data_IF_756716129073
#
_entry.id   IF_756716129073
#
_cell.length_a   1.000
_cell.length_b   1.000
_cell.length_c   1.000
_cell.angle_alpha   90.00
_cell.angle_beta   90.00
_cell.angle_gamma   90.00
#
_symmetry.space_group_name_H-M   'P 1'
#
loop_
_entity.id
_entity.type
_entity.pdbx_description
1 polymer ?
#
# COMPACT_ATOMS: atom_id res chain seq x y z
N UNK A 1 23.12 -29.42 16.30
CA UNK A 1 23.18 -27.81 16.28
C UNK A 1 22.50 -27.59 16.93
N UNK A 2 22.57 -26.34 18.27
CA UNK A 2 21.15 -25.97 18.95
C UNK A 2 21.21 -24.42 17.63
N UNK A 3 19.48 -24.04 17.80
CA UNK A 3 19.09 -23.59 16.88
C UNK A 3 20.05 -22.11 17.64
N UNK A 4 20.58 -21.33 16.84
CA UNK A 4 21.54 -20.24 16.95
C UNK A 4 20.07 -19.00 17.66
N UNK A 5 20.08 -18.38 18.58
CA UNK A 5 19.22 -17.52 19.20
C UNK A 5 19.04 -16.49 17.85
N UNK A 6 17.94 -16.31 17.27
CA UNK A 6 17.41 -15.53 16.48
C UNK A 6 17.59 -14.45 17.57
N UNK A 7 18.00 -12.91 17.10
CA UNK A 7 18.18 -11.91 17.82
C UNK A 7 16.79 -11.41 17.97
N UNK A 8 16.48 -10.82 18.98
CA UNK A 8 15.07 -10.48 19.24
C UNK A 8 15.00 -8.64 18.55
N UNK A 9 15.57 -8.77 17.48
CA UNK A 9 14.99 -7.01 16.37
C UNK A 9 13.67 -7.54 16.20
N UNK A 10 12.46 -7.34 17.25
CA UNK A 10 10.86 -8.13 16.63
C UNK A 10 10.84 -6.05 16.18
N UNK A 11 10.41 -5.73 15.81
CA UNK A 11 9.58 -4.23 15.14
C UNK A 11 8.29 -4.79 16.29
N UNK A 12 8.19 -3.69 16.92
CA UNK A 12 6.32 -2.99 17.67
C UNK A 12 5.36 -3.45 17.19
N UNK A 13 4.86 -4.33 17.80
CA UNK A 13 3.42 -5.08 17.64
C UNK A 13 2.78 -4.27 18.35
N UNK A 14 1.69 -3.03 17.64
CA UNK A 14 0.61 -2.20 17.65
C UNK A 14 -0.42 -2.61 17.93
N UNK A 15 -1.14 -3.60 18.49
CA UNK A 15 -2.36 -4.06 18.63
C UNK A 15 -3.68 -2.68 18.86
N UNK A 16 -4.33 -2.52 18.17
CA UNK A 16 -5.86 -1.73 18.38
C UNK A 16 -6.74 -2.29 18.14
N UNK A 17 -8.31 -1.88 19.06
CA UNK A 17 -9.61 -2.54 19.22
C UNK A 17 -10.41 -1.09 19.19
N UNK A 18 -11.45 -1.64 18.60
CA UNK A 18 -12.63 -0.52 18.14
C UNK A 18 -13.04 -0.17 16.79
N UNK A 19 -14.00 1.49 16.79
CA UNK A 19 -14.09 1.78 15.69
C UNK A 19 -12.88 2.28 15.31
N UNK A 20 -13.11 2.73 13.60
CA UNK A 20 -11.82 3.51 12.82
C UNK A 20 -11.17 5.03 14.13
N UNK A 21 -12.12 5.12 14.34
CA UNK A 21 -11.04 6.45 15.26
C UNK A 21 -10.60 5.57 16.47
N UNK A 22 -11.24 5.17 17.42
CA UNK A 22 -10.64 4.68 19.12
C UNK A 22 -9.52 3.66 18.32
N UNK A 23 -9.38 2.85 17.02
CA UNK A 23 -8.44 2.43 17.08
C UNK A 23 -7.04 2.97 16.12
N UNK A 24 -7.47 4.29 15.71
CA UNK A 24 -6.46 5.19 15.50
C UNK A 24 -6.10 5.87 16.83
N UNK A 25 -6.56 6.20 17.32
CA UNK A 25 -6.25 7.00 18.60
C UNK A 25 -5.31 5.82 19.38
N UNK A 26 -5.75 4.82 20.03
CA UNK A 26 -4.52 4.03 20.33
C UNK A 26 -3.20 3.54 19.36
N UNK A 27 -3.57 3.80 17.62
CA UNK A 27 -2.34 3.59 17.15
C UNK A 27 -1.27 4.28 17.55
N UNK A 28 -1.87 5.95 17.44
CA UNK A 28 -1.39 7.20 17.80
C UNK A 28 -0.48 6.63 18.56
N UNK A 29 -1.25 6.56 20.19
CA UNK A 29 -1.05 6.95 21.27
C UNK A 29 0.22 5.66 21.69
N UNK A 30 0.29 4.62 21.10
CA UNK A 30 1.27 3.31 21.16
C UNK A 30 2.68 3.54 20.25
N UNK A 31 2.47 4.43 19.89
CA UNK A 31 3.81 4.78 18.23
C UNK A 31 3.78 6.25 18.03
N UNK A 32 3.42 6.98 19.27
CA UNK A 32 3.71 8.66 18.71
C UNK A 32 5.14 9.30 19.05
N UNK A 33 6.35 8.48 19.62
CA UNK A 33 7.29 8.73 19.01
C UNK A 33 7.78 8.57 17.92
N UNK A 34 7.55 7.41 17.36
CA UNK A 34 7.81 6.85 15.84
C UNK A 34 7.03 7.63 15.14
N UNK A 35 6.03 8.01 14.94
CA UNK A 35 5.38 9.17 14.66
C UNK A 35 5.66 10.54 14.39
N UNK A 36 5.96 11.15 15.40
CA UNK A 36 6.85 11.98 15.16
C UNK A 36 8.10 12.25 14.65
N UNK A 37 8.86 11.23 14.68
CA UNK A 37 10.26 11.46 13.81
C UNK A 37 9.78 11.19 12.49
N UNK A 38 8.77 10.29 12.26
CA UNK A 38 9.04 10.04 10.51
C UNK A 38 7.70 11.40 9.96
N UNK A 39 7.40 11.94 10.80
CA UNK A 39 6.56 13.32 10.10
C UNK A 39 8.05 14.29 10.14
N UNK A 40 8.95 14.34 11.15
CA UNK A 40 10.58 15.65 10.94
C UNK A 40 10.83 14.67 9.69
N UNK A 41 11.53 14.05 10.19
CA UNK A 41 12.00 13.19 8.93
C UNK A 41 11.72 13.43 7.40
N UNK A 42 10.42 13.01 6.84
CA UNK A 42 9.45 13.03 6.10
C UNK A 42 9.92 14.69 5.78
N UNK A 43 9.02 15.71 6.17
CA UNK A 43 9.23 17.02 6.37
C UNK A 43 11.34 17.49 5.57
N UNK A 44 11.84 16.61 5.96
CA UNK A 44 13.64 17.31 5.63
C UNK A 44 13.48 16.49 4.65
N UNK A 45 13.53 15.44 3.73
CA UNK A 45 14.02 14.97 2.86
C UNK A 45 13.71 15.98 1.59
N UNK A 46 14.56 15.59 0.81
CA UNK A 46 15.23 16.30 -0.57
C UNK A 46 14.26 15.73 -1.76
N UNK A 47 13.83 14.43 -1.57
CA UNK A 47 12.57 13.94 -2.03
C UNK A 47 11.25 14.15 -1.75
N UNK A 48 10.67 15.01 -1.23
CA UNK A 48 10.00 15.28 -0.51
C UNK A 48 9.35 16.85 -1.32
N UNK A 49 8.12 17.32 -1.63
CA UNK A 49 8.16 18.73 -1.96
C UNK A 49 8.45 19.83 -1.48
N UNK A 50 8.04 21.31 -0.92
CA UNK A 50 8.07 22.34 0.08
C UNK A 50 7.45 21.78 0.64
N UNK A 51 6.86 22.23 2.33
CA UNK A 51 5.44 22.38 2.86
C UNK A 51 4.50 23.02 2.46
N UNK A 52 4.67 24.41 2.03
CA UNK A 52 3.80 25.03 1.11
C UNK A 52 2.80 24.18 -0.11
N UNK A 53 3.59 23.05 -0.39
CA UNK A 53 2.98 22.11 -1.54
C UNK A 53 2.63 21.14 -0.91
N UNK A 54 3.13 20.35 0.36
CA UNK A 54 2.60 19.16 0.71
C UNK A 54 0.88 19.83 1.48
N UNK A 55 1.27 20.62 1.95
CA UNK A 55 -0.10 21.60 2.77
C UNK A 55 -1.26 22.09 2.03
N UNK A 56 -0.79 22.33 0.47
CA UNK A 56 -2.04 22.75 -0.15
C UNK A 56 -2.63 21.13 -0.51
N UNK A 57 -2.15 20.51 -1.04
CA UNK A 57 -2.11 18.77 -1.53
C UNK A 57 -2.75 17.84 -0.70
N UNK A 58 -2.39 18.23 0.75
CA UNK A 58 -3.09 17.29 1.86
C UNK A 58 -4.65 18.24 1.91
N UNK A 59 -4.54 18.98 1.98
CA UNK A 59 -6.34 19.52 2.27
C UNK A 59 -6.90 20.24 1.33
N UNK A 60 -6.78 20.36 -0.10
CA UNK A 60 -7.67 20.87 -1.05
C UNK A 60 -7.75 19.38 -2.22
N UNK A 61 -6.43 18.22 -1.82
CA UNK A 61 -7.32 17.22 -2.87
C UNK A 61 -7.25 15.90 -1.98
N UNK A 62 -6.11 15.23 -0.70
CA UNK A 62 -6.39 13.80 -0.33
C UNK A 62 -7.49 13.79 0.54
N UNK A 63 -7.24 15.21 1.40
CA UNK A 63 -8.70 15.17 2.55
C UNK A 63 -9.98 14.85 2.08
N UNK A 64 -10.37 15.93 0.80
CA UNK A 64 -12.00 15.47 0.29
C UNK A 64 -12.38 14.50 -0.24
N UNK A 65 -11.09 14.18 -1.19
CA UNK A 65 -11.22 12.58 -1.75
C UNK A 65 -11.14 11.35 -0.20
N UNK A 66 -10.26 11.45 0.49
CA UNK A 66 -10.94 10.32 1.48
C UNK A 66 -11.62 10.55 2.16
N UNK A 67 -12.15 12.07 2.89
CA UNK A 67 -13.78 11.84 2.89
C UNK A 67 -14.85 10.93 2.20
N UNK A 68 -14.91 11.45 0.99
CA UNK A 68 -15.47 10.82 0.17
C UNK A 68 -15.33 9.22 -0.39
N UNK A 69 -14.52 8.98 -0.45
CA UNK A 69 -13.89 7.32 -0.93
C UNK A 69 -14.04 6.71 0.09
N UNK A 70 -12.66 7.29 1.23
CA UNK A 70 -12.37 6.35 2.35
C UNK A 70 -12.86 6.44 3.69
N UNK A 71 -14.41 7.03 4.04
CA UNK A 71 -14.20 7.87 5.21
C UNK A 71 -13.91 7.22 6.62
N UNK A 72 -14.18 5.83 6.78
CA UNK A 72 -13.19 4.63 7.35
C UNK A 72 -12.23 5.55 8.08
N UNK A 73 -11.18 5.03 6.93
CA UNK A 73 -9.60 5.93 6.86
C UNK A 73 -9.18 6.78 7.38
N UNK A 74 -10.24 8.00 6.81
CA UNK A 74 -10.57 9.04 7.35
C UNK A 74 -10.25 8.91 8.76
N UNK A 75 -11.62 8.70 9.45
CA UNK A 75 -11.86 8.69 10.53
C UNK A 75 -10.45 8.33 11.90
N UNK A 76 -9.89 6.70 11.00
CA UNK A 76 -9.18 6.05 11.78
C UNK A 76 -7.63 7.20 11.54
N UNK A 77 -7.14 8.14 10.89
CA UNK A 77 -6.15 8.83 10.14
C UNK A 77 -6.73 10.55 11.67
N UNK A 78 -7.34 10.66 11.98
CA UNK A 78 -8.19 10.95 12.37
C UNK A 78 -7.82 11.09 13.99
N UNK A 79 -8.12 9.88 14.52
CA UNK A 79 -7.35 8.88 15.35
C UNK A 79 -6.47 9.21 16.03
N UNK A 80 -4.77 8.66 15.22
CA UNK A 80 -4.12 8.33 14.87
C UNK A 80 -3.75 9.97 15.06
N UNK A 81 -4.01 10.88 14.76
CA UNK A 81 -3.77 12.12 14.67
C UNK A 81 -3.96 12.64 16.37
N UNK A 82 -4.98 12.24 17.38
CA UNK A 82 -5.44 12.65 18.17
C UNK A 82 -4.52 11.80 19.27
N UNK A 83 -4.12 10.61 18.99
CA UNK A 83 -3.62 9.69 20.31
C UNK A 83 -1.69 10.06 19.88
N UNK A 84 -1.74 10.69 18.39
CA UNK A 84 0.01 10.88 18.58
C UNK A 84 0.20 12.43 18.81
N UNK A 85 -0.25 13.03 19.18
CA UNK A 85 -1.13 14.61 19.28
C UNK A 85 -0.38 15.45 18.46
N UNK A 86 -0.78 15.23 17.05
CA UNK A 86 -0.08 15.71 16.20
C UNK A 86 -1.17 16.45 15.44
N UNK A 87 -1.14 17.21 13.82
CA UNK A 87 -2.16 17.36 13.01
C UNK A 87 -2.82 15.87 11.86
N UNK A 88 -3.80 16.25 11.20
CA UNK A 88 -4.37 15.25 10.51
C UNK A 88 -3.78 15.41 9.45
N UNK A 89 -3.43 16.81 9.03
CA UNK A 89 -2.50 17.10 7.71
C UNK A 89 -1.45 15.98 7.62
N UNK A 90 -0.90 15.90 8.69
CA UNK A 90 0.81 15.49 9.45
C UNK A 90 0.73 13.99 8.94
N UNK A 91 -0.54 12.99 9.36
CA UNK A 91 -1.23 11.95 9.19
C UNK A 91 -1.30 11.56 7.49
N UNK A 92 -1.98 12.48 7.46
CA UNK A 92 -2.35 12.08 5.77
C UNK A 92 -0.95 12.23 4.90
N UNK A 93 -0.03 13.28 5.12
CA UNK A 93 0.90 13.48 4.40
C UNK A 93 1.58 12.14 4.79
N UNK A 94 2.01 11.58 5.50
CA UNK A 94 2.99 10.42 6.15
C UNK A 94 1.85 9.12 5.17
N UNK A 95 0.97 8.91 5.00
CA UNK A 95 -0.02 8.07 4.39
C UNK A 95 0.02 8.56 2.90
N UNK A 96 0.25 9.98 2.20
CA UNK A 96 0.37 10.02 0.77
C UNK A 96 2.06 10.01 0.37
N UNK A 97 2.73 9.64 1.64
CA UNK A 97 4.45 10.09 1.31
C UNK A 97 4.87 9.48 -0.18
N UNK A 98 4.19 8.17 -0.14
CA UNK A 98 4.72 8.26 -1.68
C UNK A 98 4.58 9.06 -2.70
N UNK A 99 3.05 9.35 -2.65
CA UNK A 99 2.63 9.73 -3.89
C UNK A 99 3.45 11.26 -4.00
N UNK A 100 3.51 12.01 -2.75
CA UNK A 100 4.11 12.89 -2.66
C UNK A 100 5.45 13.77 -3.07
N UNK A 101 6.19 11.93 -3.21
CA UNK A 101 7.67 12.08 -3.23
C UNK A 101 7.59 12.02 -4.68
N UNK A 102 6.49 11.46 -5.68
CA UNK A 102 6.79 11.94 -7.20
C UNK A 102 6.70 13.01 -7.58
N UNK A 103 6.08 14.04 -6.75
CA UNK A 103 6.02 15.65 -7.14
C UNK A 103 7.50 16.30 -7.65
N UNK A 104 8.67 15.89 -6.93
CA UNK A 104 9.92 16.16 -7.37
C UNK A 104 10.69 15.68 -8.35
N UNK A 105 9.82 14.76 -8.98
CA UNK A 105 10.23 14.40 -10.35
C UNK A 105 12.21 13.73 -9.86
N UNK A 106 12.55 12.55 -9.38
CA UNK A 106 13.69 12.43 -9.20
C UNK A 106 13.82 11.34 -9.94
N UNK A 107 15.27 11.77 -10.60
CA UNK A 107 16.09 11.31 -11.73
C UNK A 107 16.57 9.97 -11.25
N UNK A 108 16.45 9.74 -9.77
CA UNK A 108 17.26 8.88 -8.83
C UNK A 108 15.77 7.72 -8.93
N UNK A 109 16.07 6.57 -9.63
CA UNK A 109 14.89 5.48 -9.89
C UNK A 109 14.39 5.04 -9.17
N UNK A 110 13.35 4.12 -9.40
CA UNK A 110 12.26 3.24 -8.32
C UNK A 110 13.10 2.90 -7.12
N UNK A 111 12.01 2.63 -6.18
CA UNK A 111 12.40 2.31 -4.70
C UNK A 111 11.43 0.90 -5.71
N UNK A 112 13.22 -0.21 -5.13
CA UNK A 112 13.29 -1.21 -6.10
C UNK A 112 12.34 -1.93 -5.15
N UNK A 113 11.75 -2.96 -5.53
CA UNK A 113 10.47 -3.91 -4.39
C UNK A 113 10.26 -4.95 -5.14
N UNK A 114 10.21 -6.33 -4.89
CA UNK A 114 10.18 -7.39 -5.82
C UNK A 114 8.97 -8.16 -4.84
N UNK A 115 7.64 -8.69 -5.10
CA UNK A 115 6.83 -9.60 -5.41
C UNK A 115 6.40 -10.18 -5.93
N UNK A 116 5.83 -11.31 -5.01
CA UNK A 116 5.49 -12.86 -5.66
C UNK A 116 3.86 -13.57 -5.21
N UNK A 117 3.45 -13.60 -5.84
CA UNK A 117 1.96 -14.59 -5.88
C UNK A 117 2.04 -15.94 -6.19
N UNK A 118 1.84 -17.44 -5.11
CA UNK A 118 1.90 -18.37 -5.67
C UNK A 118 0.45 -19.20 -5.29
N UNK A 119 -0.20 -20.05 -5.84
CA UNK A 119 -1.39 -20.80 -5.75
C UNK A 119 -0.94 -22.45 -5.99
N UNK A 120 -0.90 -23.01 -4.85
CA UNK A 120 -0.55 -24.45 -4.81
C UNK A 120 -1.91 -25.47 -4.08
N UNK A 121 -2.30 -26.14 -4.60
CA UNK A 121 -3.40 -27.39 -4.27
C UNK A 121 -2.85 -28.07 -3.67
N UNK A 122 -3.38 -28.73 -2.88
CA UNK A 122 -3.31 -29.71 -1.02
C UNK A 122 -2.22 -30.84 -1.76
N UNK A 123 -2.47 -30.70 -3.07
CA UNK A 123 -1.62 -32.19 -3.55
C UNK A 123 -0.33 -32.15 -3.99
N UNK A 124 0.07 -30.59 -3.65
CA UNK A 124 1.61 -29.96 -4.15
C UNK A 124 2.28 -30.28 -2.93
N UNK A 125 1.90 -30.74 -2.26
CA UNK A 125 2.30 -30.94 -0.15
C UNK A 125 1.74 -30.45 0.59
N UNK A 126 2.70 -30.72 1.73
CA UNK A 126 1.52 -30.69 3.22
C UNK A 126 1.19 -28.33 3.21
N UNK A 127 -0.28 -28.04 2.79
CA UNK A 127 -0.19 -27.01 3.03
C UNK A 127 -0.94 -26.08 1.86
N UNK A 128 -1.55 -26.70 0.82
CA UNK A 128 -2.04 -26.10 0.01
C UNK A 128 -3.16 -24.52 0.20
N UNK A 129 -2.50 -23.55 -0.49
CA UNK A 129 -2.91 -22.16 -0.17
C UNK A 129 -2.49 -21.27 -1.17
N UNK A 130 -2.76 -19.79 -0.78
CA UNK A 130 -2.25 -18.69 -1.94
C UNK A 130 -1.42 -17.67 -0.82
N UNK A 131 -0.11 -18.04 -1.82
CA UNK A 131 1.02 -16.91 -1.00
C UNK A 131 1.06 -15.86 -1.39
N UNK A 132 1.03 -14.78 -1.00
CA UNK A 132 1.87 -13.76 -1.08
C UNK A 132 3.10 -13.07 -0.45
N UNK A 133 4.11 -13.19 -1.07
CA UNK A 133 5.17 -12.28 -0.44
C UNK A 133 6.13 -11.26 -1.68
N UNK A 134 6.66 -10.43 -1.01
CA UNK A 134 7.81 -9.21 -1.14
C UNK A 134 8.65 -8.96 0.13
N UNK A 135 9.70 -8.45 -0.76
CA UNK A 135 10.27 -8.03 -0.50
C UNK A 135 10.08 -6.56 -0.28
N UNK A 136 10.58 -5.73 0.08
CA UNK A 136 10.58 -4.28 0.51
C UNK A 136 11.75 -3.41 0.46
N UNK A 137 12.61 -3.11 -0.26
CA UNK A 137 13.45 -2.12 -0.20
C UNK A 137 13.38 -0.51 -0.35
N UNK A 138 14.03 -0.08 1.22
CA UNK A 138 12.95 1.17 1.26
C UNK A 138 14.68 1.63 2.16
N UNK A 139 14.55 3.42 2.51
CA UNK A 139 16.12 3.87 2.87
C UNK A 139 16.18 3.11 4.38
N UNK A 140 17.45 2.47 4.82
CA UNK A 140 17.62 2.47 5.48
C UNK A 140 17.42 2.93 7.31
N UNK A 141 17.53 4.03 6.96
CA UNK A 141 16.78 5.27 8.18
C UNK A 141 15.71 4.78 8.63
N UNK A 142 14.71 4.35 8.27
CA UNK A 142 13.51 3.76 8.77
C UNK A 142 13.86 2.34 9.65
N UNK A 143 14.67 1.34 9.20
CA UNK A 143 14.92 0.25 10.16
C UNK A 143 16.04 0.78 11.21
N UNK A 144 16.93 1.37 10.78
CA UNK A 144 18.22 2.12 11.70
C UNK A 144 17.12 3.08 12.89
N UNK A 145 16.21 3.81 13.21
CA UNK A 145 15.13 4.44 13.97
C UNK A 145 14.10 3.61 14.23
N UNK A 146 13.99 2.14 13.65
CA UNK A 146 13.42 1.77 14.39
C UNK A 146 11.93 2.34 14.33
N UNK A 147 11.35 2.56 12.93
CA UNK A 147 9.94 3.63 12.66
C UNK A 147 8.61 2.52 12.33
N UNK A 148 9.20 1.34 11.80
CA UNK A 148 8.88 0.24 11.51
C UNK A 148 7.73 -0.38 12.36
N UNK A 149 6.33 -0.82 11.91
CA UNK A 149 5.52 -1.34 13.15
C UNK A 149 4.82 -2.76 12.74
N UNK A 150 4.09 -3.88 13.09
CA UNK A 150 3.54 -4.53 12.87
C UNK A 150 2.04 -3.79 13.75
N UNK A 151 1.23 -3.76 12.46
CA UNK A 151 -0.29 -2.94 12.79
C UNK A 151 -1.05 -3.77 12.91
N UNK A 152 -1.82 -4.42 13.99
CA UNK A 152 -2.78 -5.57 14.42
C UNK A 152 -4.06 -5.06 14.52
N UNK A 153 -4.82 -4.72 13.55
CA UNK A 153 -6.61 -4.10 14.08
C UNK A 153 -7.30 -5.16 14.08
N UNK A 154 -8.39 -4.86 14.98
CA UNK A 154 -9.51 -5.52 15.60
C UNK A 154 -10.42 -4.49 15.57
N UNK A 155 -11.92 -5.36 14.65
CA UNK A 155 -13.17 -4.54 14.85
C UNK A 155 -13.74 -5.53 15.52
N UNK A 156 -14.09 -5.10 17.08
CA UNK A 156 -14.95 -6.72 17.82
C UNK A 156 -16.32 -5.96 17.26
N UNK A 157 -16.87 -5.23 17.18
CA UNK A 157 -18.33 -4.88 16.82
C UNK A 157 -19.11 -5.05 15.46
N UNK A 158 -18.11 -5.45 14.62
CA UNK A 158 -18.37 -5.64 12.94
C UNK A 158 -19.23 -7.05 12.90
N UNK A 159 -20.54 -6.50 12.61
CA UNK A 159 -21.49 -7.61 12.19
C UNK A 159 -21.29 -7.69 10.80
N UNK A 160 -20.71 -7.27 10.65
CA UNK A 160 -20.91 -7.02 8.95
C UNK A 160 -20.02 -8.26 8.06
N UNK A 161 -20.51 -9.07 7.80
CA UNK A 161 -19.28 -10.49 7.21
C UNK A 161 -18.90 -9.98 6.10
N UNK A 162 -19.18 -9.30 4.97
CA UNK A 162 -18.42 -8.83 4.16
C UNK A 162 -17.45 -8.02 4.68
N UNK A 163 -16.92 -7.66 5.47
CA UNK A 163 -15.92 -6.38 6.05
C UNK A 163 -14.77 -7.54 7.24
N UNK A 164 -13.41 -7.55 7.06
CA UNK A 164 -12.78 -8.49 7.91
C UNK A 164 -12.75 -7.63 9.01
N UNK A 165 -13.08 -8.72 10.27
CA UNK A 165 -12.67 -8.58 12.10
C UNK A 165 -11.27 -8.35 12.29
N UNK A 166 -10.28 -8.27 11.53
CA UNK A 166 -8.83 -7.99 12.17
C UNK A 166 -7.93 -8.16 10.70
N UNK A 167 -7.21 -7.14 10.45
CA UNK A 167 -6.40 -6.96 9.71
C UNK A 167 -5.10 -6.64 10.28
N UNK A 168 -3.61 -7.37 9.91
CA UNK A 168 -2.43 -7.26 10.46
C UNK A 168 -1.69 -7.04 8.90
N UNK A 169 -0.47 -5.87 9.30
CA UNK A 169 -0.05 -5.25 8.60
C UNK A 169 1.36 -4.76 8.75
N UNK A 170 2.24 -5.27 7.97
CA UNK A 170 4.04 -4.07 8.38
C UNK A 170 3.54 -2.53 7.24
N UNK A 171 3.78 -2.09 8.19
CA UNK A 171 3.86 -0.50 8.42
C UNK A 171 5.18 -0.07 8.84
N UNK A 172 5.20 1.62 8.22
CA UNK A 172 5.37 2.47 8.99
C UNK A 172 4.45 3.29 10.19
N UNK A 173 5.06 3.42 11.06
CA UNK A 173 4.44 4.08 12.35
C UNK A 173 3.18 5.20 11.92
N UNK A 174 2.41 5.69 11.52
CA UNK A 174 1.26 6.68 11.59
C UNK A 174 1.04 6.29 10.45
N UNK A 175 1.07 5.06 9.30
CA UNK A 175 0.22 4.51 8.23
C UNK A 175 -0.92 3.73 8.43
N UNK A 176 -1.72 3.80 7.65
CA UNK A 176 -2.80 2.83 8.32
C UNK A 176 -2.58 1.30 7.56
N UNK A 177 -1.37 1.18 6.86
CA UNK A 177 -1.01 -0.43 6.50
C UNK A 177 -0.23 -0.19 5.60
N UNK A 178 0.34 -0.91 5.07
CA UNK A 178 1.33 -1.38 4.06
C UNK A 178 1.18 -3.05 3.47
N UNK A 179 2.10 -3.79 4.18
CA UNK A 179 1.57 -4.90 3.12
C UNK A 179 1.53 -5.80 4.26
N UNK A 180 0.02 -6.49 3.68
CA UNK A 180 -0.16 -7.45 4.77
C UNK A 180 -1.58 -8.43 4.58
N UNK A 181 -2.12 -8.92 5.77
CA UNK A 181 -3.70 -9.52 5.04
C UNK A 181 -4.69 -9.47 6.48
N UNK A 182 -5.87 -9.95 6.10
CA UNK A 182 -6.85 -9.64 6.69
C UNK A 182 -7.93 -11.66 6.83
N UNK A 183 -8.42 -11.30 8.39
CA UNK A 183 -9.08 -12.61 9.00
C UNK A 183 -10.42 -13.18 7.74
N UNK A 184 -10.45 -12.44 6.71
CA UNK A 184 -11.35 -13.25 5.72
C UNK A 184 -10.34 -13.63 4.57
N UNK A 185 -8.95 -13.70 4.49
CA UNK A 185 -7.74 -14.23 3.84
C UNK A 185 -8.01 -13.52 2.64
N UNK A 186 -8.01 -12.38 2.65
CA UNK A 186 -7.34 -11.41 1.83
C UNK A 186 -5.94 -10.75 1.68
N UNK A 187 -4.81 -11.23 1.05
CA UNK A 187 -3.42 -10.70 1.32
C UNK A 187 -3.37 -9.44 0.27
N UNK A 188 -2.21 -8.65 0.27
CA UNK A 188 -1.68 -7.43 -0.55
C UNK A 188 -0.10 -7.23 -0.21
N UNK A 189 0.47 -6.67 -0.66
CA UNK A 189 1.66 -6.30 -1.51
C UNK A 189 1.59 -5.73 -2.16
N UNK A 190 2.48 -4.73 -2.58
CA UNK A 190 2.60 -3.58 -3.69
C UNK A 190 3.57 -2.89 -4.09
N UNK A 191 4.01 -2.82 -5.59
CA UNK A 191 5.74 -2.29 -5.83
C UNK A 191 5.37 -0.86 -6.47
N UNK A 192 6.63 -0.14 -6.42
CA UNK A 192 6.21 1.19 -7.32
C UNK A 192 5.77 1.14 -8.37
N UNK A 193 5.51 1.93 -9.13
CA UNK A 193 5.27 2.46 -10.60
C UNK A 193 5.19 3.46 -11.02
N UNK A 194 5.74 3.85 -12.21
CA UNK A 194 5.66 5.30 -12.60
C UNK A 194 5.30 5.42 -14.05
N UNK A 195 4.17 6.24 -14.98
CA UNK A 195 3.97 6.34 -16.04
C UNK A 195 4.21 7.56 -16.77
N UNK A 196 3.91 7.81 -17.63
CA UNK A 196 3.78 9.02 -18.55
C UNK A 196 2.33 9.59 -17.86
N UNK A 197 1.74 8.97 -17.51
CA UNK A 197 0.38 9.70 -17.04
C UNK A 197 0.36 9.97 -15.76
N UNK A 198 1.44 9.25 -15.05
CA UNK A 198 1.31 10.26 -13.57
C UNK A 198 1.51 12.08 -13.49
N UNK A 199 0.18 12.19 -12.53
CA UNK A 199 0.10 13.80 -12.47
C UNK A 199 0.17 14.04 -11.54
N UNK A 200 0.42 15.56 -11.17
CA UNK A 200 0.36 16.34 -10.12
C UNK A 200 -0.64 17.54 -10.36
N UNK A 201 -1.97 16.97 -10.18
CA UNK A 201 -2.88 18.03 -10.16
C UNK A 201 -2.34 19.82 -10.05
N UNK A 202 -2.76 20.28 -10.91
CA UNK A 202 -1.94 21.41 -11.38
C UNK A 202 -2.05 22.80 -10.39
N UNK A 203 -1.11 22.92 -9.76
CA UNK A 203 -1.23 24.92 -9.27
C UNK A 203 -2.53 25.76 -9.45
N UNK A 204 -3.23 25.64 -10.55
CA UNK A 204 -3.86 26.44 -11.11
C UNK A 204 -4.95 26.34 -11.74
N UNK A 205 -5.29 25.01 -12.11
CA UNK A 205 -6.63 24.51 -12.17
C UNK A 205 -7.64 24.29 -10.99
N UNK A 206 -8.33 25.88 -11.01
CA UNK A 206 -9.53 25.86 -9.88
C UNK A 206 -10.43 24.35 -10.03
N UNK A 207 -10.32 23.30 -10.78
CA UNK A 207 -11.15 22.38 -11.17
C UNK A 207 -10.66 21.15 -10.96
N UNK A 208 -9.63 20.99 -10.16
CA UNK A 208 -8.75 19.51 -9.97
C UNK A 208 -9.89 18.86 -9.07
N UNK A 209 -10.30 17.70 -9.98
CA UNK A 209 -10.97 16.82 -8.81
C UNK A 209 -9.91 15.95 -7.67
N UNK A 210 -10.78 16.08 -6.63
CA UNK A 210 -9.77 14.75 -5.38
C UNK A 210 -9.07 14.06 -5.53
N UNK A 211 -8.54 13.86 -5.20
CA UNK A 211 -7.66 11.99 -5.99
C UNK A 211 -7.25 11.58 -4.36
N UNK A 212 -6.89 10.23 -4.65
CA UNK A 212 -6.85 9.88 -3.21
C UNK A 212 -5.13 9.45 -3.35
N UNK A 213 -4.37 9.20 -2.18
CA UNK A 213 -2.99 8.70 -2.57
C UNK A 213 -3.33 7.55 -2.90
N UNK A 214 -2.31 7.00 -3.99
CA UNK A 214 -3.06 5.47 -4.20
C UNK A 214 -2.17 4.64 -3.11
N UNK A 215 -1.15 4.69 -2.70
CA UNK A 215 -0.69 4.16 -1.27
C UNK A 215 -2.25 3.35 -0.72
N UNK A 216 -2.94 4.10 -0.01
CA UNK A 216 -3.85 4.07 0.45
C UNK A 216 -5.29 2.79 0.09
N UNK A 217 -4.91 2.43 -1.35
CA UNK A 217 -5.44 1.28 -1.87
C UNK A 217 -4.94 0.25 -1.22
N UNK A 218 -3.71 -0.24 -0.71
CA UNK A 218 -3.61 -1.59 0.51
C UNK A 218 -4.26 -1.76 1.61
N UNK A 219 -4.64 -0.49 2.23
CA UNK A 219 -5.42 -0.49 3.10
C UNK A 219 -7.14 -0.40 2.67
N UNK A 220 -7.37 -0.06 1.56
CA UNK A 220 -8.74 -0.54 1.19
C UNK A 220 -8.94 -1.86 0.99
N UNK A 221 -8.10 -2.70 0.25
CA UNK A 221 -7.81 -3.81 -0.17
C UNK A 221 -7.61 -4.51 1.16
N UNK A 222 -7.11 -4.30 2.10
CA UNK A 222 -7.21 -5.04 3.36
C UNK A 222 -8.51 -4.97 4.56
N UNK A 223 -9.50 -4.01 3.75
CA UNK A 223 -11.08 -3.78 4.21
C UNK A 223 -11.64 -4.35 3.18
N UNK A 224 -11.58 -5.18 2.13
CA UNK A 224 -12.15 -5.65 1.22
C UNK A 224 -12.24 -7.40 1.85
N UNK A 225 -13.29 -7.95 2.14
CA UNK A 225 -13.51 -9.38 2.74
C UNK A 225 -13.39 -10.73 1.28
N UNK A 226 -13.37 -9.83 -0.44
CA UNK A 226 -13.02 -10.87 -1.27
C UNK A 226 -12.69 -9.84 -2.40
N UNK A 227 -12.18 -11.13 -3.56
CA UNK A 227 -11.80 -10.15 -4.65
C UNK A 227 -12.75 -9.69 -5.73
N UNK A 228 -13.83 -9.78 -5.72
CA UNK A 228 -14.84 -8.78 -6.47
C UNK A 228 -14.89 -7.96 -5.62
N UNK A 229 -14.56 -7.21 -4.12
CA UNK A 229 -14.51 -6.18 -3.99
C UNK A 229 -13.23 -5.37 -4.09
N UNK A 230 -12.15 -6.54 -3.86
CA UNK A 230 -10.60 -5.69 -4.64
C UNK A 230 -11.35 -4.96 -5.88
N UNK A 231 -11.31 -6.25 -6.44
CA UNK A 231 -11.46 -5.52 -7.86
C UNK A 231 -12.79 -3.74 -7.68
N UNK A 232 -13.82 -4.09 -7.93
CA UNK A 232 -14.24 -3.09 -7.48
C UNK A 232 -13.64 -1.40 -6.88
N UNK A 233 -12.87 -1.85 -5.74
CA UNK A 233 -11.78 -0.32 -5.31
C UNK A 233 -10.91 -0.21 -6.44
N UNK A 234 -9.69 -1.28 -6.69
CA UNK A 234 -8.90 -0.72 -7.46
C UNK A 234 -9.64 0.24 -8.77
N UNK A 235 -10.87 -0.32 -9.30
CA UNK A 235 -11.08 -0.11 -10.87
C UNK A 235 -12.22 1.28 -10.25
N UNK A 236 -12.27 1.57 -9.44
CA UNK A 236 -13.30 3.06 -9.01
C UNK A 236 -12.61 3.98 -8.54
N UNK A 237 -11.36 3.88 -7.59
CA UNK A 237 -10.67 4.41 -6.72
C UNK A 237 -9.57 5.53 -7.60
N UNK A 238 -9.92 6.66 -7.37
CA UNK A 238 -9.28 7.92 -7.82
C UNK A 238 -7.77 7.97 -7.45
N UNK A 239 -7.45 8.54 -7.86
CA UNK A 239 -5.53 7.84 -8.26
C UNK A 239 -5.28 9.03 -9.87
N UNK A 240 -3.63 9.49 -8.55
CA UNK A 240 -3.09 10.48 -9.73
C UNK A 240 -1.55 9.67 -10.08
N UNK A 241 -1.24 8.96 -9.37
CA UNK A 241 0.04 8.16 -9.21
C UNK A 241 0.05 6.80 -9.80
N UNK A 242 1.31 5.95 -10.67
CA UNK A 242 0.80 4.71 -10.79
C UNK A 242 1.70 3.61 -9.64
N UNK A 243 0.71 2.30 -9.71
CA UNK A 243 1.10 1.37 -8.30
C UNK A 243 1.03 -0.16 -8.80
N UNK A 244 1.87 -0.86 -8.53
CA UNK A 244 1.40 -2.30 -8.43
C UNK A 244 0.96 -2.78 -7.24
N UNK A 245 -0.10 -3.35 -7.57
CA UNK A 245 -1.12 -4.46 -6.00
C UNK A 245 -0.91 -6.15 -6.60
N UNK A 246 0.10 -6.60 -5.83
CA UNK A 246 -0.39 -7.96 -5.76
C UNK A 246 -0.98 -8.45 -4.78
N UNK A 247 -2.18 -9.20 -5.08
CA UNK A 247 -3.18 -9.25 -4.51
C UNK A 247 -3.61 -10.84 -4.64
N UNK A 248 -3.63 -11.44 -2.89
CA UNK A 248 -3.94 -13.01 -3.30
C UNK A 248 -5.54 -13.19 -2.39
N UNK A 249 -5.98 -14.37 -2.38
CA UNK A 249 -7.18 -14.78 -1.27
C UNK A 249 -7.31 -16.01 -1.30
N UNK A 250 -7.41 -16.36 -0.19
CA UNK A 250 -8.14 -18.22 0.20
C UNK A 250 -8.60 -18.34 -0.55
N UNK A 251 -9.59 -17.98 -1.25
CA UNK A 251 -10.40 -18.95 -2.40
C UNK A 251 -9.92 -19.39 -3.68
N UNK A 252 -8.32 -18.84 -3.39
CA UNK A 252 -7.02 -19.75 -4.81
C UNK A 252 -7.32 -18.90 -5.77
N UNK A 253 -7.58 -17.07 -5.58
CA UNK A 253 -7.47 -16.29 -6.53
C UNK A 253 -6.08 -15.83 -6.38
N UNK A 254 -5.59 -15.20 -7.37
CA UNK A 254 -4.86 -14.02 -7.31
C UNK A 254 -4.81 -13.52 -8.29
N UNK A 255 -3.85 -12.21 -8.19
CA UNK A 255 -3.96 -11.16 -9.25
C UNK A 255 -3.07 -10.28 -8.80
N UNK A 256 -2.31 -9.64 -10.24
CA UNK A 256 -1.65 -8.46 -10.28
C UNK A 256 -2.18 -7.37 -11.07
N UNK A 257 -2.10 -6.27 -10.65
CA UNK A 257 -2.71 -4.90 -10.71
C UNK A 257 -1.81 -3.74 -11.00
N UNK A 258 -1.39 -3.38 -12.08
CA UNK A 258 -1.01 -2.28 -12.52
C UNK A 258 -1.82 -1.21 -12.81
N UNK A 259 -1.45 -0.15 -11.67
CA UNK A 259 -2.58 1.21 -11.77
C UNK A 259 -1.42 2.40 -12.59
N UNK A 260 -2.88 2.66 -13.41
CA UNK A 260 -1.82 4.22 -13.98
C UNK A 260 -3.26 5.26 -13.06
N UNK A 261 -2.99 6.16 -13.60
CA UNK A 261 -4.14 7.48 -13.14
C UNK A 261 -5.39 7.30 -13.59
N UNK A 262 -5.70 6.75 -14.80
CA UNK A 262 -6.57 5.94 -15.89
C UNK A 262 -6.76 4.87 -15.40
N UNK A 263 -6.37 3.59 -15.62
CA UNK A 263 -6.25 2.40 -16.25
C UNK A 263 -5.94 1.47 -14.99
N UNK A 264 -6.36 0.17 -14.87
CA UNK A 264 -5.99 -0.65 -14.27
C UNK A 264 -5.80 -1.92 -14.91
N UNK A 265 -4.75 -2.66 -15.36
CA UNK A 265 -4.10 -3.61 -16.00
C UNK A 265 -4.28 -4.88 -15.17
N UNK A 266 -4.93 -5.79 -15.15
CA UNK A 266 -4.88 -7.27 -14.48
C UNK A 266 -4.53 -8.19 -15.14
N UNK A 267 -3.26 -8.73 -14.36
CA UNK A 267 -2.59 -9.99 -15.04
C UNK A 267 -3.10 -11.19 -14.49
N UNK A 268 -3.57 -11.84 -15.55
CA UNK A 268 -3.63 -13.56 -14.74
C UNK A 268 -2.29 -14.73 -14.47
N UNK A 269 -2.36 -15.16 -13.50
CA UNK A 269 -1.34 -16.13 -12.93
C UNK A 269 -0.78 -16.84 -13.98
N UNK A 270 0.39 -16.99 -14.42
CA UNK A 270 0.88 -17.54 -15.68
C UNK A 270 1.31 -19.13 -14.69
N UNK A 271 0.29 -20.35 -15.28
CA UNK A 271 1.24 -21.59 -15.42
C UNK A 271 2.47 -22.11 -15.40
N UNK A 272 3.21 -22.25 -14.79
CA UNK A 272 4.65 -23.26 -14.39
C UNK A 272 4.76 -24.63 -13.79
N UNK A 273 4.71 -25.28 -15.07
CA UNK A 273 5.13 -26.98 -14.77
C UNK A 273 6.39 -27.18 -14.34
N UNK A 274 5.76 -27.40 -12.92
CA UNK A 274 7.07 -28.16 -11.86
C UNK A 274 6.99 -29.82 -12.12
N UNK A 275 8.28 -30.45 -10.81
CA UNK A 275 7.95 -32.00 -10.68
C UNK A 275 6.50 -32.39 -9.72
N UNK A 276 6.61 -31.04 -9.18
CA UNK A 276 5.16 -31.50 -8.11
C UNK A 276 3.42 -31.34 -8.95
N UNK A 277 3.74 -30.80 -10.31
CA UNK A 277 2.72 -30.57 -11.05
C UNK A 277 2.68 -28.80 -11.14
N UNK A 278 1.55 -28.47 -12.03
CA UNK A 278 1.73 -27.20 -12.13
C UNK A 278 1.19 -26.04 -10.82
N UNK A 279 2.16 -25.32 -10.91
CA UNK A 279 1.91 -23.94 -10.47
C UNK A 279 1.54 -22.67 -11.01
N UNK A 280 0.18 -22.21 -10.09
CA UNK A 280 0.10 -20.63 -10.67
C UNK A 280 0.59 -19.63 -10.26
N UNK A 281 2.11 -19.19 -10.62
CA UNK A 281 3.16 -17.81 -10.17
C UNK A 281 3.01 -16.56 -10.98
N UNK A 282 2.59 -15.32 -9.98
CA UNK A 282 3.11 -14.35 -10.71
C UNK A 282 4.31 -13.83 -9.52
N UNK A 283 4.94 -12.69 -10.34
CA UNK A 283 6.09 -12.59 -10.37
C UNK A 283 6.30 -10.76 -10.90
N UNK A 284 6.32 -9.71 -9.98
CA UNK A 284 6.68 -8.54 -10.15
C UNK A 284 7.78 -7.48 -9.84
N UNK A 285 7.88 -6.47 -10.06
CA UNK A 285 9.45 -5.79 -9.87
C UNK A 285 8.40 -4.23 -9.70
N UNK A 286 9.17 -3.59 -10.48
CA UNK A 286 8.82 -1.67 -10.79
C UNK A 286 8.50 -1.46 -12.39
N UNK A 287 8.79 -2.40 -12.84
CA UNK A 287 8.45 -1.79 -14.69
C UNK A 287 7.18 -2.32 -15.00
N UNK A 288 6.42 -2.15 -15.73
CA UNK A 288 4.74 -2.36 -16.59
C UNK A 288 5.58 -3.85 -17.57
N UNK A 289 4.78 -4.86 -17.16
CA UNK A 289 4.86 -5.90 -17.81
C UNK A 289 3.17 -6.35 -18.53
N UNK A 290 2.27 -5.81 -18.06
CA UNK A 290 1.21 -6.11 -18.41
C UNK A 290 0.92 -6.40 -19.77
N UNK A 291 0.93 -7.03 -21.11
CA UNK A 291 0.78 -7.17 -22.03
C UNK A 291 -0.45 -6.21 -22.73
N UNK A 292 -1.58 -5.87 -22.13
CA UNK A 292 -2.60 -4.95 -22.20
C UNK A 292 -1.52 -3.78 -22.09
N UNK A 293 -1.36 -2.67 -21.38
CA UNK A 293 -0.43 -1.82 -21.11
C UNK A 293 0.53 -1.57 -21.97
N UNK A 294 1.36 -2.63 -22.11
CA UNK A 294 2.37 -2.65 -23.31
C UNK A 294 2.16 -2.54 -24.36
N UNK A 295 0.57 -2.81 -24.78
CA UNK A 295 -0.03 -1.93 -26.23
C UNK A 295 -0.33 -1.07 -26.20
N UNK A 296 -0.27 -0.14 -25.09
CA UNK A 296 -1.16 0.91 -25.51
C UNK A 296 0.37 2.05 -25.56
N UNK A 297 0.18 2.45 -27.11
CA UNK A 297 1.48 3.54 -27.38
C UNK A 297 1.04 4.89 -27.11
N UNK A 298 0.24 5.68 -26.20
CA UNK A 298 -0.06 6.50 -25.49
C UNK A 298 0.25 6.58 -24.11
N UNK A 299 0.89 5.55 -23.08
CA UNK A 299 1.04 5.58 -22.26
C UNK A 299 2.83 4.80 -21.83
N UNK A 300 3.73 5.73 -21.45
CA UNK A 300 5.02 5.38 -21.61
C UNK A 300 5.57 4.38 -19.59
N UNK A 301 6.01 4.20 -19.73
CA UNK A 301 6.40 3.31 -18.53
C UNK A 301 7.88 4.37 -18.11
N UNK A 302 7.61 5.01 -17.11
CA UNK A 302 8.60 6.03 -16.73
C UNK A 302 9.95 5.50 -16.52
N UNK A 303 9.68 4.61 -15.46
CA UNK A 303 11.17 3.39 -15.22
C UNK A 303 12.05 2.81 -16.56
N UNK A 304 11.14 2.50 -17.23
CA UNK A 304 11.81 2.11 -18.44
C UNK A 304 12.58 3.09 -19.41
N UNK A 305 13.92 2.94 -18.73
CA UNK A 305 14.89 3.13 -19.65
C UNK A 305 14.69 2.05 -20.42
N UNK A 306 15.27 2.48 -21.89
CA UNK A 306 15.27 0.76 -23.61
C UNK A 306 15.85 -0.05 -22.68
N UNK A 307 15.16 -1.46 -22.35
CA UNK A 307 15.63 -2.74 -22.28
C UNK A 307 15.15 -3.31 -23.59
N UNK A 308 15.80 -3.41 -24.91
CA UNK A 308 16.32 -4.04 -25.83
C UNK A 308 14.93 -4.53 -26.49
N UNK A 309 15.52 -3.86 -27.99
CA UNK A 309 14.84 -4.14 -29.28
C UNK A 309 16.09 -5.42 -29.11
#
# INVERSE_FOLDING_TARGET
MSPSRVSTNSYQHVLVKGTPFERGQQHGSQASTKIHFNISKYKSLPSMPSQDIVDRYVRDYYIPAIAAEFPRGLEEMSGIAEGAKTSLEDIVMLNARYDLSRHVRNEQGPTECTSMSLVTKPADGEGGGVFVAQNWDISPWLQDNDTIIILHSIDPCSNNVSQPRSTIALTEAGQLGRSGMNSLGMAVCANSLWSSQDFFPAMNEASGKPVLPVSLSRRMILDCGNVGQALRTVSRMSRHTSNNLMIGCRSGITMDVELTPHDAFIIHPDTIDTVSGPLQLLTHANHFVSPAMLSRSDIKDGYGGECAS
#
